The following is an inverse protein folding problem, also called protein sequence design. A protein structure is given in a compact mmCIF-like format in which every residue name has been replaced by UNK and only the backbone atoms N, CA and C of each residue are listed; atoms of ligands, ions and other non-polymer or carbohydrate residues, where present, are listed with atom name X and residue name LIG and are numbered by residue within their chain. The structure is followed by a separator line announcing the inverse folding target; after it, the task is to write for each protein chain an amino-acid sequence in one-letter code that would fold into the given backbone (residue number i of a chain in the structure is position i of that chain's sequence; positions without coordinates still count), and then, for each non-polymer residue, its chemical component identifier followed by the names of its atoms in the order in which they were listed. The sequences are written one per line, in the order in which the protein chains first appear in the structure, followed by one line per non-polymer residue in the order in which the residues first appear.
data_IF_455228186669
#
_entry.id   IF_455228186669
#
_cell.length_a   1.000
_cell.length_b   1.000
_cell.length_c   1.000
_cell.angle_alpha   90.00
_cell.angle_beta   90.00
_cell.angle_gamma   90.00
#
_symmetry.space_group_name_H-M   'P 1'
#
loop_
_entity.id
_entity.type
_entity.pdbx_description
1 polymer ?
#
# COMPACT_ATOMS: atom_id res chain seq x y z
N UNK A 1 21.32 -8.02 1.13
CA UNK A 1 20.91 -7.31 2.04
C UNK A 1 22.59 -7.78 2.95
N UNK A 2 22.82 -6.86 4.06
CA UNK A 2 23.42 -6.95 5.49
C UNK A 2 23.16 -8.12 6.19
N UNK A 3 23.95 -9.09 6.20
CA UNK A 3 24.07 -9.90 7.11
C UNK A 3 25.20 -10.00 8.16
N UNK A 4 24.71 -10.36 9.07
CA UNK A 4 25.85 -10.24 10.52
C UNK A 4 25.69 -12.36 10.33
N UNK A 5 27.18 -12.42 10.43
CA UNK A 5 27.85 -13.54 10.77
C UNK A 5 28.91 -13.65 12.22
N UNK A 6 27.71 -14.70 13.34
CA UNK A 6 28.79 -15.14 14.47
C UNK A 6 29.59 -16.29 14.49
N UNK A 7 30.36 -16.83 14.05
CA UNK A 7 31.18 -18.14 14.95
C UNK A 7 31.05 -18.21 16.13
N UNK A 8 30.79 -19.37 17.07
CA UNK A 8 31.18 -19.75 18.32
C UNK A 8 30.70 -21.00 18.78
N UNK A 9 32.04 -21.43 18.71
CA UNK A 9 32.39 -22.83 19.47
C UNK A 9 31.82 -24.12 17.91
N UNK A 10 32.54 -23.86 16.71
CA UNK A 10 32.27 -23.57 15.60
C UNK A 10 31.12 -23.87 15.00
N UNK A 11 29.97 -24.01 15.62
CA UNK A 11 28.97 -23.44 14.53
C UNK A 11 28.56 -21.90 14.13
N UNK A 12 27.84 -21.81 12.68
CA UNK A 12 27.54 -20.25 12.56
C UNK A 12 25.99 -19.99 12.30
N UNK A 13 26.18 -18.94 13.25
CA UNK A 13 25.07 -18.12 12.94
C UNK A 13 25.00 -17.05 12.74
N UNK A 14 24.35 -17.19 11.65
CA UNK A 14 23.82 -16.11 10.97
C UNK A 14 22.59 -15.62 11.09
N UNK A 15 22.60 -13.53 10.75
CA UNK A 15 21.42 -13.01 10.64
C UNK A 15 21.54 -11.97 10.23
N UNK A 16 19.57 -11.66 9.29
CA UNK A 16 19.56 -10.74 8.49
C UNK A 16 19.75 -9.10 9.71
N UNK A 17 20.39 -8.08 9.06
CA UNK A 17 20.70 -7.03 10.26
C UNK A 17 19.84 -5.94 9.35
N UNK A 18 19.55 -5.82 8.07
CA UNK A 18 18.79 -5.06 7.53
C UNK A 18 18.48 -5.62 5.93
N UNK A 19 18.12 -4.36 5.46
CA UNK A 19 18.13 -4.52 4.04
C UNK A 19 18.37 -2.71 3.37
N UNK A 20 19.29 -3.54 1.72
CA UNK A 20 19.28 -2.51 1.35
C UNK A 20 17.88 -2.01 -0.11
N UNK A 21 17.06 -0.79 0.18
CA UNK A 21 16.27 -0.53 -0.62
C UNK A 21 16.29 0.45 -1.78
N UNK A 22 15.55 0.88 -2.59
CA UNK A 22 15.63 1.91 -3.76
C UNK A 22 14.19 2.17 -3.49
N UNK A 23 14.62 3.72 -3.51
CA UNK A 23 13.04 4.19 -3.33
C UNK A 23 12.54 4.25 -4.65
N UNK A 24 12.92 4.07 -5.67
CA UNK A 24 12.43 4.17 -6.99
C UNK A 24 11.21 2.43 -7.03
N UNK A 25 12.20 1.07 -6.23
CA UNK A 25 11.06 0.23 -6.24
C UNK A 25 9.71 0.13 -5.22
N UNK A 26 10.26 0.93 -4.09
CA UNK A 26 8.97 1.79 -3.45
C UNK A 26 8.07 2.06 -3.81
N UNK A 27 8.13 3.12 -4.82
CA UNK A 27 7.66 3.89 -4.91
C UNK A 27 6.74 3.14 -6.02
N UNK A 28 7.49 2.39 -6.79
CA UNK A 28 6.50 1.28 -7.75
C UNK A 28 6.10 0.42 -6.75
N UNK A 29 5.94 -0.03 -5.89
CA UNK A 29 4.99 -0.57 -5.12
C UNK A 29 3.88 -0.19 -4.75
N UNK A 30 4.10 1.01 -4.23
CA UNK A 30 3.27 1.95 -2.97
C UNK A 30 2.23 2.08 -4.12
N UNK A 31 2.74 2.51 -5.50
CA UNK A 31 1.81 3.13 -6.59
C UNK A 31 0.89 2.21 -7.16
N UNK A 32 1.13 0.73 -7.14
CA UNK A 32 0.47 -0.35 -7.49
C UNK A 32 -0.13 -0.62 -6.58
N UNK A 33 0.33 -0.51 -5.42
CA UNK A 33 -0.92 -0.95 -4.23
C UNK A 33 -1.99 0.50 -4.01
N UNK A 34 -1.79 1.51 -4.14
CA UNK A 34 -2.63 2.78 -3.77
C UNK A 34 -3.54 2.81 -5.01
N UNK A 35 -3.14 2.49 -6.45
CA UNK A 35 -4.24 1.75 -7.59
C UNK A 35 -5.08 0.60 -7.15
N UNK A 36 -4.80 -0.38 -6.33
CA UNK A 36 -5.18 -1.14 -6.02
C UNK A 36 -6.71 -0.92 -4.81
N UNK A 37 -6.14 -0.04 -4.12
CA UNK A 37 -7.52 0.56 -3.51
C UNK A 37 -8.22 2.03 -3.85
N UNK A 38 -7.79 1.62 -4.80
CA UNK A 38 -8.36 3.30 -5.69
C UNK A 38 -8.42 4.12 -5.37
N UNK A 39 -6.72 4.83 -5.04
CA UNK A 39 -6.97 5.88 -5.22
C UNK A 39 -5.65 6.24 -6.01
N UNK A 40 -5.14 6.26 -7.16
CA UNK A 40 -4.12 6.56 -7.59
C UNK A 40 -3.05 7.29 -7.41
N UNK A 41 -2.16 7.61 -7.04
CA UNK A 41 -0.63 8.94 -7.13
C UNK A 41 0.45 8.36 -6.70
N UNK A 42 1.31 9.48 -7.06
CA UNK A 42 2.80 9.71 -6.66
C UNK A 42 3.02 9.63 -5.23
N UNK A 43 3.65 8.43 -4.75
CA UNK A 43 4.57 8.54 -3.57
C UNK A 43 6.10 9.30 -3.69
N UNK A 44 6.67 9.49 -3.01
CA UNK A 44 8.48 10.45 -2.75
C UNK A 44 8.56 9.54 -1.28
N UNK A 45 9.65 8.91 -1.81
CA UNK A 45 10.51 7.87 -0.73
C UNK A 45 11.46 9.19 -0.55
N UNK A 46 12.30 9.91 -0.75
CA UNK A 46 13.82 10.41 -0.29
C UNK A 46 14.93 9.98 -1.06
N UNK A 47 15.35 9.39 -0.22
CA UNK A 47 16.71 9.13 -0.19
C UNK A 47 16.29 7.61 -1.33
N UNK A 48 17.47 7.77 -2.50
CA UNK A 48 17.20 6.92 -3.22
C UNK A 48 17.68 5.40 -3.00
N UNK A 49 18.45 5.46 -2.23
CA UNK A 49 19.00 4.35 -1.64
C UNK A 49 19.38 4.09 -0.05
N UNK A 50 18.60 3.75 0.39
CA UNK A 50 18.37 3.12 2.12
C UNK A 50 18.79 1.87 2.61
N UNK A 51 19.95 2.20 3.60
CA UNK A 51 20.03 0.74 4.73
C UNK A 51 18.86 0.93 5.90
N UNK A 52 18.19 -0.26 5.50
CA UNK A 52 17.30 -0.02 6.45
C UNK A 52 17.52 -1.00 7.81
N UNK A 53 17.45 -0.86 8.69
CA UNK A 53 17.51 -2.14 9.79
C UNK A 53 15.67 -2.91 9.39
N UNK A 54 15.97 -3.90 9.91
CA UNK A 54 15.26 -5.16 10.09
C UNK A 54 13.62 -4.31 10.85
N UNK A 55 12.60 -4.54 10.82
CA UNK A 55 11.15 -3.81 10.97
C UNK A 55 11.90 -2.68 10.99
N UNK A 56 12.32 -1.19 10.17
CA UNK A 56 12.38 0.04 9.85
C UNK A 56 11.07 0.37 9.15
N UNK A 57 10.81 2.03 9.29
CA UNK A 57 9.94 2.08 8.46
C UNK A 57 10.35 2.91 7.30
N UNK A 58 9.61 3.10 6.15
CA UNK A 58 10.34 4.50 5.08
C UNK A 58 9.01 4.81 4.94
N UNK A 59 8.84 5.84 5.37
CA UNK A 59 7.86 6.97 5.20
C UNK A 59 8.30 7.91 3.58
N UNK A 60 6.89 7.40 3.03
CA UNK A 60 7.01 8.57 1.82
C UNK A 60 5.29 9.00 1.56
N UNK A 61 6.20 10.75 1.38
CA UNK A 61 5.04 11.32 1.35
C UNK A 61 3.87 11.02 -0.33
N UNK A 62 3.11 11.25 0.23
CA UNK A 62 1.97 10.93 -1.19
C UNK A 62 1.53 12.54 -1.44
N UNK A 63 1.34 12.28 -3.30
CA UNK A 63 0.71 13.88 -3.58
C UNK A 63 -0.18 14.71 -3.26
N UNK A 64 -1.35 13.46 -2.45
CA UNK A 64 -2.31 14.77 -2.01
C UNK A 64 -2.43 14.64 -0.50
N UNK A 65 -0.76 14.68 0.25
CA UNK A 65 -0.56 15.28 1.37
C UNK A 65 -0.56 14.25 2.88
N UNK A 66 -1.28 12.78 2.30
CA UNK A 66 -1.05 11.60 3.13
C UNK A 66 0.47 11.45 3.21
N UNK A 67 0.53 10.37 4.31
CA UNK A 67 1.89 9.48 4.01
C UNK A 67 1.37 8.08 4.05
N UNK A 68 2.61 7.30 3.36
CA UNK A 68 1.99 6.35 3.24
C UNK A 68 3.98 5.36 4.28
N UNK A 69 4.00 4.74 4.94
CA UNK A 69 5.23 3.45 5.49
C UNK A 69 4.95 2.36 5.40
N UNK A 70 6.27 1.82 4.62
CA UNK A 70 6.52 0.17 4.29
C UNK A 70 7.86 -0.07 5.53
N UNK A 71 7.30 -1.09 5.38
CA UNK A 71 8.29 -1.85 6.42
C UNK A 71 8.93 -3.00 5.79
N UNK A 72 9.86 -3.37 5.81
CA UNK A 72 10.85 -4.24 5.27
C UNK A 72 11.36 -5.21 6.56
N UNK A 73 10.57 -6.64 6.31
CA UNK A 73 10.56 -7.45 8.03
C UNK A 73 12.21 -8.19 7.67
N UNK A 74 12.53 -8.80 8.69
CA UNK A 74 13.55 -9.22 9.03
C UNK A 74 13.29 -10.55 7.61
N UNK A 75 12.26 -11.31 7.68
CA UNK A 75 12.08 -12.26 7.04
C UNK A 75 11.93 -12.29 5.16
N UNK A 76 11.77 -10.76 5.02
CA UNK A 76 11.65 -10.40 3.61
C UNK A 76 10.48 -9.87 3.28
N UNK A 77 9.37 -10.05 4.11
CA UNK A 77 8.08 -9.61 4.33
C UNK A 77 7.61 -8.13 4.02
N UNK A 78 6.83 -7.68 3.36
CA UNK A 78 6.57 -5.92 3.24
C UNK A 78 5.52 -5.56 3.93
N UNK A 79 4.90 -5.04 5.54
CA UNK A 79 4.33 -4.40 5.27
C UNK A 79 3.49 -2.63 4.54
N UNK A 80 2.55 -2.37 4.61
CA UNK A 80 2.41 -1.18 4.21
C UNK A 80 1.31 -0.72 5.34
N UNK A 81 1.54 0.67 5.47
CA UNK A 81 0.34 1.42 6.47
C UNK A 81 0.35 2.43 5.67
N UNK A 82 -0.76 2.89 5.54
CA UNK A 82 -1.41 4.31 4.38
C UNK A 82 -1.91 5.40 5.66
N UNK A 83 -1.56 6.24 5.99
CA UNK A 83 -1.71 7.43 6.84
C UNK A 83 -2.80 8.38 5.69
N UNK A 84 -4.02 8.04 5.63
CA UNK A 84 -4.45 9.65 4.38
C UNK A 84 -4.64 10.67 5.09
N UNK A 85 -4.65 11.91 4.87
CA UNK A 85 -5.26 12.89 5.21
C UNK A 85 -6.67 13.52 5.42
N UNK A 86 -6.19 13.71 7.01
CA UNK A 86 -7.94 13.94 7.38
C UNK A 86 -8.82 14.24 6.29
N UNK A 87 -8.57 15.25 5.41
CA UNK A 87 -9.38 15.81 4.65
C UNK A 87 -10.02 14.39 3.66
N UNK A 88 -9.17 13.64 2.81
CA UNK A 88 -9.41 11.90 2.54
C UNK A 88 -9.86 11.01 3.33
N UNK A 89 -9.52 11.18 4.53
CA UNK A 89 -10.40 10.35 5.64
C UNK A 89 -12.02 10.99 5.79
N UNK A 90 -12.39 12.13 5.73
CA UNK A 90 -13.07 12.46 5.77
C UNK A 90 -14.14 12.19 4.93
N UNK A 91 -13.59 12.63 3.05
CA UNK A 91 -14.16 12.09 1.87
C UNK A 91 -14.91 10.63 1.87
N UNK A 92 -14.17 9.73 2.87
CA UNK A 92 -14.37 8.03 2.83
C UNK A 92 -15.57 8.27 3.60
N UNK A 93 -15.48 8.92 5.34
CA UNK A 93 -16.44 9.13 6.20
C UNK A 93 -17.35 9.86 5.71
N UNK A 94 -17.84 10.19 4.67
CA UNK A 94 -18.92 10.89 4.28
C UNK A 94 -20.18 9.62 4.05
N UNK A 95 -21.22 9.89 5.20
CA UNK A 95 -22.00 8.56 4.81
C UNK A 95 -22.96 8.90 3.92
N UNK A 96 -22.89 8.09 2.85
CA UNK A 96 -23.71 7.80 1.71
C UNK A 96 -25.46 8.03 2.11
N UNK A 97 -25.65 9.13 1.78
CA UNK A 97 -27.32 9.54 2.20
C UNK A 97 -27.61 8.72 1.70
N UNK A 98 -29.26 8.55 2.64
CA UNK A 98 -30.29 7.24 2.21
C UNK A 98 -30.79 6.95 0.48
N UNK A 99 -31.04 8.74 0.14
CA UNK A 99 -31.28 9.27 -1.53
C UNK A 99 -29.99 8.64 -2.57
N UNK A 100 -28.53 8.35 -1.53
CA UNK A 100 -27.65 8.06 -2.76
C UNK A 100 -27.09 6.56 -2.73
N UNK A 101 -27.92 5.97 -1.49
CA UNK A 101 -28.12 4.66 -1.62
C UNK A 101 -28.99 3.85 -2.31
N UNK A 102 -30.21 4.67 -2.53
CA UNK A 102 -31.46 4.30 -3.88
C UNK A 102 -31.01 4.44 -4.77
N UNK A 103 -30.51 5.60 -5.04
CA UNK A 103 -29.85 5.57 -6.37
C UNK A 103 -28.99 4.83 -7.12
N UNK A 104 -27.96 4.18 -6.27
CA UNK A 104 -27.18 2.94 -6.77
C UNK A 104 -27.99 1.39 -7.01
N UNK A 105 -28.87 1.40 -5.71
CA UNK A 105 -29.44 0.40 -5.92
C UNK A 105 -30.18 0.15 -6.88
N UNK A 106 -31.23 1.61 -7.57
CA UNK A 106 -31.90 1.75 -9.07
C UNK A 106 -30.66 1.60 -9.96
N UNK A 107 -29.08 2.01 -10.16
CA UNK A 107 -28.28 1.76 -10.88
C UNK A 107 -28.09 0.19 -11.28
N UNK A 108 -28.02 -0.66 -10.36
CA UNK A 108 -27.43 -2.32 -9.81
C UNK A 108 -28.65 -2.73 -10.59
N UNK A 109 -30.16 -2.93 -10.41
CA UNK A 109 -31.15 -3.38 -10.78
C UNK A 109 -30.74 -2.65 -12.54
N UNK A 110 -30.97 -1.79 -13.36
CA UNK A 110 -31.00 -1.19 -14.76
C UNK A 110 -29.74 -2.31 -15.30
N UNK A 111 -28.64 -2.23 -14.43
CA UNK A 111 -27.35 -3.11 -14.76
C UNK A 111 -27.80 -4.76 -15.21
N UNK A 112 -28.25 -5.00 -14.43
CA UNK A 112 -28.64 -6.53 -13.98
C UNK A 112 -29.75 -7.09 -15.33
N UNK A 113 -30.81 -5.84 -15.39
CA UNK A 113 -31.72 -6.03 -16.43
C UNK A 113 -31.12 -5.99 -17.70
N UNK A 114 -30.17 -5.12 -17.36
CA UNK A 114 -29.38 -4.81 -19.27
C UNK A 114 -28.46 -5.93 -19.52
N UNK A 115 -27.46 -6.86 -18.47
CA UNK A 115 -26.80 -8.26 -19.06
C UNK A 115 -27.72 -9.30 -19.08
N UNK A 116 -29.09 -8.84 -18.61
CA UNK A 116 -29.95 -10.01 -19.15
C UNK A 116 -30.51 -9.82 -20.56
N UNK A 117 -30.82 -8.75 -20.60
CA UNK A 117 -31.20 -8.93 -22.24
C UNK A 117 -30.49 -9.19 -23.35
N UNK A 118 -29.03 -9.07 -23.24
CA UNK A 118 -27.88 -8.91 -24.21
C UNK A 118 -27.83 -10.66 -24.26
N UNK A 119 -28.48 -11.60 -23.30
CA UNK A 119 -28.23 -12.97 -23.23
C UNK A 119 -29.45 -13.39 -24.22
N UNK A 120 -30.17 -12.67 -24.26
CA UNK A 120 -31.35 -13.47 -24.80
C UNK A 120 -31.73 -13.55 -26.63
N UNK A 121 -30.58 -13.22 -27.39
CA UNK A 121 -30.63 -12.76 -28.39
C UNK A 121 -29.86 -13.71 -29.29
#
# INVERSE_FOLDING_TARGET
MPLRMNVRGGELAWRLDGALVLADDIEAYLREALADLGAPQVARCGARIRSLAAGERVQCQLQNGGKAFVVVNADGTTALEILLDPVAGDARAEAVSIEREQSLLEMSRKLEAADDDDQAE
#
